data_IF_924954387717
#
_entry.id   IF_924954387717
#
_cell.length_a   1.000
_cell.length_b   1.000
_cell.length_c   1.000
_cell.angle_alpha   90.00
_cell.angle_beta   90.00
_cell.angle_gamma   90.00
#
_symmetry.space_group_name_H-M   'P 1'
#
loop_
_entity.id
_entity.type
_entity.pdbx_description
1 polymer ?
#
# COMPACT_ATOMS: atom_id res chain seq x y z
N UNK A 1 -60.15 -5.72 -22.09
CA UNK A 1 -59.09 -4.64 -21.89
C UNK A 1 -57.94 -5.13 -21.19
N UNK A 2 -57.12 -6.24 -21.91
CA UNK A 2 -56.17 -6.78 -20.71
C UNK A 2 -55.09 -7.21 -21.23
N UNK A 3 -53.93 -6.29 -22.30
CA UNK A 3 -53.05 -6.68 -22.82
C UNK A 3 -51.67 -5.92 -22.69
N UNK A 4 -51.81 -4.55 -21.46
CA UNK A 4 -50.70 -3.78 -21.30
C UNK A 4 -49.99 -3.42 -19.64
N UNK A 5 -49.99 -5.01 -19.36
CA UNK A 5 -49.97 -4.92 -17.82
C UNK A 5 -48.34 -5.60 -17.23
N UNK A 6 -48.34 -6.08 -18.54
CA UNK A 6 -47.06 -7.66 -18.60
C UNK A 6 -46.04 -7.27 -18.48
N UNK A 7 -45.85 -6.37 -19.92
CA UNK A 7 -44.51 -5.54 -20.61
C UNK A 7 -44.11 -4.88 -19.52
N UNK A 8 -44.88 -3.90 -19.10
CA UNK A 8 -44.85 -2.95 -18.21
C UNK A 8 -43.25 -3.40 -17.03
N UNK A 9 -43.88 -4.80 -16.70
CA UNK A 9 -43.35 -4.96 -15.43
C UNK A 9 -41.88 -6.03 -15.91
N UNK A 10 -41.80 -6.11 -17.67
CA UNK A 10 -40.13 -6.64 -17.81
C UNK A 10 -39.62 -5.65 -17.88
N UNK A 11 -39.90 -4.35 -18.83
CA UNK A 11 -38.72 -3.60 -18.72
C UNK A 11 -38.83 -3.05 -17.61
N UNK A 12 -39.11 -2.55 -16.45
CA UNK A 12 -38.94 -2.33 -15.10
C UNK A 12 -37.98 -2.80 -14.34
N UNK A 13 -38.24 -4.78 -14.56
CA UNK A 13 -37.53 -5.57 -13.98
C UNK A 13 -35.88 -5.53 -14.51
N UNK A 14 -36.15 -5.36 -15.79
CA UNK A 14 -34.64 -4.85 -16.69
C UNK A 14 -33.78 -4.01 -15.65
N UNK A 15 -34.85 -2.46 -16.15
CA UNK A 15 -33.96 -1.45 -15.03
C UNK A 15 -33.58 -1.57 -14.01
N UNK A 16 -34.34 -2.41 -13.25
CA UNK A 16 -33.84 -2.46 -11.65
C UNK A 16 -32.62 -3.39 -11.52
N UNK A 17 -32.48 -4.58 -12.58
CA UNK A 17 -31.28 -5.16 -12.54
C UNK A 17 -30.46 -4.30 -13.04
N UNK A 18 -30.33 -3.25 -14.16
CA UNK A 18 -29.27 -2.69 -14.33
C UNK A 18 -28.71 -1.69 -13.00
N UNK A 19 -29.65 -1.21 -12.80
CA UNK A 19 -29.48 -0.59 -12.10
C UNK A 19 -28.39 -1.88 -10.18
N UNK A 20 -29.02 -2.51 -9.94
CA UNK A 20 -28.15 -3.30 -8.96
C UNK A 20 -27.08 -3.77 -9.95
N UNK A 21 -26.67 -3.84 -11.20
CA UNK A 21 -25.00 -3.92 -11.78
C UNK A 21 -24.66 -2.74 -11.50
N UNK A 22 -25.30 -1.87 -11.82
CA UNK A 22 -24.05 -0.81 -11.72
C UNK A 22 -23.91 -0.57 -10.29
N UNK A 23 -24.89 -0.48 -9.02
CA UNK A 23 -24.34 -0.75 -7.56
C UNK A 23 -23.06 -1.30 -7.25
N UNK A 24 -23.71 -3.01 -7.92
CA UNK A 24 -22.33 -3.69 -7.55
C UNK A 24 -21.28 -3.53 -7.98
N UNK A 25 -20.92 -2.93 -9.05
CA UNK A 25 -19.44 -2.72 -9.44
C UNK A 25 -18.66 -1.14 -9.04
N UNK A 26 -19.68 -0.29 -8.58
CA UNK A 26 -19.53 1.30 -7.54
C UNK A 26 -18.87 0.14 -6.36
N UNK A 27 -19.25 -0.78 -5.63
CA UNK A 27 -19.25 -0.94 -4.55
C UNK A 27 -17.80 -2.13 -4.59
N UNK A 28 -17.67 -2.92 -5.60
CA UNK A 28 -16.31 -3.62 -6.14
C UNK A 28 -15.70 -2.81 -6.31
N UNK A 29 -15.44 -1.35 -6.93
CA UNK A 29 -14.18 -0.37 -7.30
C UNK A 29 -13.89 0.36 -6.27
N UNK A 30 -14.74 0.46 -4.98
CA UNK A 30 -14.60 1.13 -3.79
C UNK A 30 -13.70 0.62 -3.10
N UNK A 31 -14.24 -0.87 -3.02
CA UNK A 31 -13.82 -1.78 -1.64
C UNK A 31 -11.97 -1.81 -2.46
N UNK A 32 -11.78 -2.30 -3.87
CA UNK A 32 -10.15 -2.57 -4.54
C UNK A 32 -9.64 -1.06 -3.72
N UNK A 33 -10.27 -0.49 -4.10
CA UNK A 33 -9.55 1.02 -4.05
C UNK A 33 -8.72 1.54 -2.40
N UNK A 34 -9.97 1.19 -1.25
CA UNK A 34 -9.55 0.86 -0.05
C UNK A 34 -8.52 -0.40 0.38
N UNK A 35 -8.48 -0.97 -0.46
CA UNK A 35 -7.54 -2.28 -0.20
C UNK A 35 -6.26 -1.89 -0.65
N UNK A 36 -6.35 -1.11 -1.65
CA UNK A 36 -5.08 -0.68 -2.24
C UNK A 36 -4.38 0.44 -1.42
N UNK A 37 -5.16 1.31 -1.01
CA UNK A 37 -5.22 2.41 0.01
C UNK A 37 -3.85 1.78 0.92
N UNK A 38 -4.81 0.94 1.86
CA UNK A 38 -4.31 0.15 3.12
C UNK A 38 -3.02 -0.36 3.09
N UNK A 39 -3.14 -1.14 1.74
CA UNK A 39 -1.61 -1.63 1.44
C UNK A 39 -0.36 -0.01 1.41
N UNK A 40 -0.97 0.54 0.67
CA UNK A 40 0.10 1.60 0.51
C UNK A 40 0.45 2.15 1.82
N UNK A 41 -0.40 2.39 2.24
CA UNK A 41 -0.26 3.29 4.12
C UNK A 41 0.71 1.88 4.72
N UNK A 42 0.56 0.71 4.48
CA UNK A 42 1.36 -0.48 5.49
C UNK A 42 2.44 0.03 4.84
N UNK A 43 2.98 0.08 3.67
CA UNK A 43 4.52 -0.03 3.38
C UNK A 43 5.18 1.62 3.41
N UNK A 44 4.36 2.78 3.49
CA UNK A 44 4.72 3.31 4.22
C UNK A 44 5.19 3.38 5.65
N UNK A 45 4.72 2.74 6.26
CA UNK A 45 5.12 2.76 7.81
C UNK A 45 6.35 1.74 7.90
N UNK A 46 6.10 0.65 7.47
CA UNK A 46 7.07 -0.32 7.19
C UNK A 46 8.53 0.69 6.36
N UNK A 47 8.61 1.60 5.46
CA UNK A 47 9.45 2.18 5.28
C UNK A 47 9.93 2.83 6.54
N UNK A 48 8.83 3.64 7.25
CA UNK A 48 9.36 4.72 8.55
C UNK A 48 9.85 4.03 9.67
N UNK A 49 9.69 2.44 9.45
CA UNK A 49 10.44 2.06 10.47
C UNK A 49 11.59 1.59 10.56
N UNK A 50 11.99 1.40 9.01
CA UNK A 50 13.24 1.13 8.36
C UNK A 50 13.84 2.25 8.52
N UNK A 51 13.99 3.37 8.27
CA UNK A 51 14.35 4.69 8.08
C UNK A 51 14.76 4.74 9.66
N UNK A 52 14.07 4.76 10.86
CA UNK A 52 14.09 5.10 12.50
C UNK A 52 15.02 3.74 12.63
N UNK A 53 15.23 2.74 12.25
CA UNK A 53 15.93 1.38 12.82
C UNK A 53 17.58 1.85 11.58
N UNK A 54 17.73 1.97 10.72
CA UNK A 54 19.09 2.53 10.21
C UNK A 54 19.61 3.99 11.08
N UNK A 55 18.70 4.87 11.10
CA UNK A 55 19.11 6.42 12.26
C UNK A 55 19.58 5.61 13.59
N UNK A 56 18.65 4.50 14.12
CA UNK A 56 19.40 4.17 15.35
C UNK A 56 20.53 3.14 15.47
N UNK A 57 20.99 2.70 14.37
CA UNK A 57 22.46 2.23 13.72
C UNK A 57 23.45 2.80 13.56
N UNK A 58 22.47 4.20 12.96
CA UNK A 58 24.19 4.99 12.59
C UNK A 58 24.36 5.95 14.27
N UNK A 59 23.43 6.23 14.75
CA UNK A 59 23.46 6.88 16.17
C UNK A 59 24.13 5.87 17.12
N UNK A 60 23.72 4.63 16.95
CA UNK A 60 25.01 3.79 18.17
C UNK A 60 26.25 3.90 17.22
N UNK A 61 26.19 3.90 16.25
CA UNK A 61 27.24 3.88 15.34
C UNK A 61 28.63 4.85 15.56
N UNK A 62 27.99 6.11 15.50
CA UNK A 62 28.93 7.40 16.14
C UNK A 62 29.01 7.66 17.24
N UNK A 63 28.60 7.05 18.33
CA UNK A 63 28.83 7.10 19.46
C UNK A 63 29.68 5.96 19.64
N UNK A 64 30.05 5.19 19.04
CA UNK A 64 30.64 3.82 18.99
C UNK A 64 32.16 4.61 18.51
N UNK A 65 31.90 4.94 17.29
CA UNK A 65 33.22 5.92 16.28
C UNK A 65 33.41 7.03 16.93
N UNK A 66 33.21 7.67 18.35
CA UNK A 66 33.68 8.52 18.73
C UNK A 66 35.70 8.67 18.96
N UNK A 67 35.81 7.34 18.59
CA UNK A 67 37.58 6.70 18.49
C UNK A 67 38.37 7.34 16.76
N UNK A 68 37.55 6.96 15.83
CA UNK A 68 38.36 6.64 14.81
C UNK A 68 37.20 7.72 13.17
N UNK A 69 37.70 8.97 13.01
CA UNK A 69 36.69 9.74 12.25
C UNK A 69 36.89 9.95 10.89
N UNK A 70 37.16 8.44 10.19
CA UNK A 70 36.89 8.39 8.47
C UNK A 70 36.83 6.85 8.16
N UNK A 71 37.17 5.78 8.66
CA UNK A 71 37.04 4.69 7.96
C UNK A 71 35.52 4.32 9.00
N UNK A 72 34.98 4.85 9.82
CA UNK A 72 33.94 4.75 10.28
C UNK A 72 32.39 4.83 9.67
N UNK A 73 33.08 6.34 8.76
CA UNK A 73 31.69 6.67 7.87
C UNK A 73 31.71 6.19 6.68
N UNK A 74 32.36 5.13 6.22
CA UNK A 74 32.49 4.47 4.91
C UNK A 74 31.93 3.54 5.64
N UNK A 75 32.28 2.69 6.37
CA UNK A 75 31.14 1.44 6.78
C UNK A 75 30.10 1.89 7.03
N UNK A 76 29.38 2.83 7.49
CA UNK A 76 28.28 3.10 7.67
C UNK A 76 27.49 3.47 6.26
N UNK A 77 27.88 4.20 5.70
CA UNK A 77 27.51 4.33 4.05
C UNK A 77 27.41 2.65 3.61
N UNK A 78 28.59 1.67 3.67
CA UNK A 78 28.18 0.16 3.08
C UNK A 78 27.24 -0.70 3.59
N UNK A 79 26.32 0.22 4.70
CA UNK A 79 25.54 -0.51 5.97
C UNK A 79 24.19 -0.34 5.49
N UNK A 80 24.14 0.91 5.11
CA UNK A 80 22.83 1.44 4.42
C UNK A 80 22.66 1.04 2.95
N UNK A 81 23.35 0.93 2.83
CA UNK A 81 23.61 0.30 1.44
C UNK A 81 22.79 -1.15 1.17
N UNK A 82 23.87 -1.87 2.01
CA UNK A 82 23.25 -3.12 1.95
C UNK A 82 21.89 -3.19 2.78
N UNK A 83 21.19 -2.08 3.93
CA UNK A 83 19.64 -2.56 4.28
C UNK A 83 18.98 -2.02 3.09
N UNK A 84 19.59 -1.00 2.11
CA UNK A 84 18.34 -0.99 0.86
C UNK A 84 18.20 -1.84 -0.35
N UNK A 85 19.44 -2.83 -0.26
CA UNK A 85 19.11 -3.88 -1.50
C UNK A 85 18.24 -4.92 -0.73
N UNK A 86 18.57 -5.13 0.90
CA UNK A 86 17.53 -5.94 1.72
C UNK A 86 16.36 -6.02 1.60
N UNK A 87 16.08 -4.16 1.72
CA UNK A 87 14.51 -4.00 1.39
C UNK A 87 13.91 -4.05 -0.17
N UNK A 88 14.33 -3.79 -0.67
CA UNK A 88 14.61 -4.29 -2.18
C UNK A 88 14.19 -5.77 -2.52
N UNK A 89 14.82 -6.99 -1.38
CA UNK A 89 14.62 -7.94 -1.64
C UNK A 89 13.07 -8.18 -1.16
N UNK A 90 13.24 -8.09 0.26
CA UNK A 90 11.64 -8.34 1.20
C UNK A 90 10.31 -7.69 -0.14
N UNK A 91 10.54 -6.65 -0.92
CA UNK A 91 9.25 -6.35 -1.59
C UNK A 91 9.45 -6.83 -2.82
N UNK A 92 10.04 -7.38 -3.44
CA UNK A 92 10.32 -8.60 -4.80
C UNK A 92 9.80 -9.99 -4.59
#
# INVERSE_FOLDING_TARGET
MSTNLESNNIEQLMAEADELIQQINSDVINHMEEEHRLQFERHAQDLERIKAEIQSRIEKKEASSIGSGAEGMHEAIQDIVKAMKDLKLYFS
#
